data_IF_945405026726
#
_entry.id   IF_945405026726
#
_cell.length_a   1.000
_cell.length_b   1.000
_cell.length_c   1.000
_cell.angle_alpha   90.00
_cell.angle_beta   90.00
_cell.angle_gamma   90.00
#
_symmetry.space_group_name_H-M   'P 1'
#
loop_
_entity.id
_entity.type
_entity.pdbx_description
1 polymer ?
#
# COMPACT_ATOMS: atom_id res chain seq x y z
N UNK A 1 27.82 24.78 -15.25
CA UNK A 1 27.08 23.43 -16.28
C UNK A 1 25.83 22.57 -15.44
N UNK A 2 25.73 22.42 -13.72
CA UNK A 2 25.09 21.97 -12.88
C UNK A 2 23.60 22.30 -13.00
N UNK A 3 23.73 23.87 -13.80
CA UNK A 3 22.03 24.31 -13.95
C UNK A 3 21.25 24.36 -14.87
N UNK A 4 21.67 23.93 -15.73
CA UNK A 4 21.31 23.09 -17.05
C UNK A 4 21.09 21.37 -17.38
N UNK A 5 21.30 20.46 -16.30
CA UNK A 5 21.19 19.39 -15.91
C UNK A 5 19.83 18.86 -16.59
N UNK A 6 18.53 19.71 -15.73
CA UNK A 6 17.61 18.98 -16.18
C UNK A 6 16.73 19.76 -17.66
N UNK A 7 17.46 20.16 -18.26
CA UNK A 7 16.73 20.76 -19.41
C UNK A 7 16.69 19.65 -20.54
N UNK A 8 17.44 18.82 -20.95
CA UNK A 8 17.72 17.50 -21.50
C UNK A 8 15.71 16.89 -20.80
N UNK A 9 16.31 16.27 -19.60
CA UNK A 9 15.48 15.75 -19.13
C UNK A 9 13.76 16.68 -18.91
N UNK A 10 13.54 17.77 -18.61
CA UNK A 10 12.72 18.77 -19.25
C UNK A 10 12.19 18.48 -20.39
N UNK A 11 12.69 18.93 -21.54
CA UNK A 11 12.15 18.73 -22.71
C UNK A 11 12.06 16.69 -23.27
N UNK A 12 12.41 16.25 -22.68
CA UNK A 12 12.27 14.65 -22.86
C UNK A 12 10.57 14.41 -22.22
N UNK A 13 10.10 14.85 -21.06
CA UNK A 13 8.78 14.86 -20.83
C UNK A 13 7.79 15.47 -21.13
N UNK A 14 8.08 16.72 -21.39
CA UNK A 14 7.22 17.94 -22.36
C UNK A 14 7.03 17.02 -23.81
N UNK A 15 7.72 16.58 -24.31
CA UNK A 15 8.03 15.44 -25.64
C UNK A 15 6.75 14.86 -25.46
N UNK A 16 6.94 13.73 -24.29
CA UNK A 16 5.59 12.78 -24.12
C UNK A 16 4.91 12.92 -23.55
N UNK A 17 4.45 14.47 -22.56
CA UNK A 17 3.15 15.08 -22.57
C UNK A 17 2.46 15.22 -23.81
N UNK A 18 3.58 15.84 -25.03
CA UNK A 18 2.58 16.54 -25.91
C UNK A 18 1.94 14.85 -26.83
N UNK A 19 2.58 13.90 -26.72
CA UNK A 19 2.51 12.92 -27.88
C UNK A 19 0.77 11.77 -26.70
N UNK A 20 1.10 12.24 -25.57
CA UNK A 20 -0.51 11.54 -24.93
C UNK A 20 -1.27 12.89 -25.08
N UNK A 21 -1.18 14.11 -25.32
CA UNK A 21 -2.25 14.90 -25.48
C UNK A 21 -2.66 14.68 -26.68
N UNK A 22 -2.13 14.43 -28.00
CA UNK A 22 -2.27 13.98 -28.85
C UNK A 22 -3.58 13.23 -29.07
N UNK A 23 -3.37 11.84 -28.39
CA UNK A 23 -4.13 10.54 -27.92
C UNK A 23 -5.96 11.07 -26.50
N UNK A 24 -5.60 12.48 -26.79
CA UNK A 24 -6.65 12.67 -25.48
C UNK A 24 -6.00 12.45 -24.19
N UNK A 25 -5.43 12.15 -23.49
CA UNK A 25 -5.11 11.69 -22.49
C UNK A 25 -4.76 12.59 -21.57
N UNK A 26 -5.46 13.66 -21.55
CA UNK A 26 -5.20 14.84 -20.42
C UNK A 26 -4.64 14.73 -19.24
N UNK A 27 -5.12 13.65 -18.61
CA UNK A 27 -4.37 13.31 -17.35
C UNK A 27 -2.71 12.70 -17.50
N UNK A 28 -2.22 12.32 -18.09
CA UNK A 28 -0.67 12.01 -18.47
C UNK A 28 -0.43 13.02 -18.86
N UNK A 29 -0.72 13.67 -20.16
CA UNK A 29 0.06 15.03 -20.22
C UNK A 29 -0.43 16.20 -18.85
N UNK A 30 -0.93 15.91 -18.03
CA UNK A 30 -0.27 16.98 -16.78
C UNK A 30 0.70 16.62 -16.29
N UNK A 31 0.25 15.22 -16.00
CA UNK A 31 1.40 14.40 -15.17
C UNK A 31 2.80 14.59 -15.02
N UNK A 32 3.26 14.33 -16.64
CA UNK A 32 4.36 14.63 -17.62
C UNK A 32 4.40 16.26 -17.20
N UNK A 33 3.65 17.04 -17.82
CA UNK A 33 4.09 18.48 -17.22
C UNK A 33 5.04 18.61 -15.90
N UNK A 34 3.54 18.49 -14.95
CA UNK A 34 4.26 18.45 -13.36
C UNK A 34 5.78 17.54 -13.23
N UNK A 35 5.58 16.65 -13.58
CA UNK A 35 7.04 15.89 -13.25
C UNK A 35 8.17 17.10 -14.39
N UNK A 36 8.01 17.55 -15.03
CA UNK A 36 8.90 18.24 -16.03
C UNK A 36 9.12 19.37 -15.51
N UNK A 37 8.52 20.14 -14.30
CA UNK A 37 8.36 20.96 -13.66
C UNK A 37 9.31 20.90 -12.30
N UNK A 38 9.02 19.20 -11.82
CA UNK A 38 9.63 18.99 -10.49
C UNK A 38 11.59 18.40 -11.00
N UNK A 39 11.63 18.06 -12.15
CA UNK A 39 12.75 18.01 -12.14
C UNK A 39 13.98 18.88 -12.29
N UNK A 40 13.00 20.08 -11.95
CA UNK A 40 13.99 21.85 -11.73
C UNK A 40 14.31 21.75 -10.43
N UNK A 41 13.78 21.21 -9.56
CA UNK A 41 13.69 20.80 -7.69
C UNK A 41 15.15 20.26 -7.88
N UNK A 42 15.58 20.42 -6.68
CA UNK A 42 16.74 19.61 -5.56
C UNK A 42 16.14 17.97 -5.28
N UNK A 43 15.11 17.76 -4.95
CA UNK A 43 14.30 16.67 -4.30
C UNK A 43 15.31 15.88 -5.19
N UNK A 44 15.80 14.68 -3.94
CA UNK A 44 16.26 13.53 -4.22
C UNK A 44 15.39 12.02 -4.97
N UNK A 45 14.32 12.10 -4.27
CA UNK A 45 12.85 11.23 -4.97
C UNK A 45 13.08 11.55 -6.78
N UNK A 46 13.04 12.99 -7.02
CA UNK A 46 12.43 12.83 -8.78
C UNK A 46 13.13 12.20 -9.11
N UNK A 47 14.63 12.02 -9.35
CA UNK A 47 15.77 11.87 -10.14
C UNK A 47 15.07 10.85 -10.79
N UNK A 48 14.71 9.61 -9.58
CA UNK A 48 14.32 8.53 -9.71
C UNK A 48 13.12 8.29 -10.53
N UNK A 49 12.16 8.88 -10.01
CA UNK A 49 10.91 8.74 -10.99
C UNK A 49 10.79 9.35 -12.42
N UNK A 50 11.51 10.37 -12.34
CA UNK A 50 12.10 11.24 -13.61
C UNK A 50 12.44 9.89 -14.29
N UNK A 51 13.51 9.13 -13.73
CA UNK A 51 14.59 8.41 -14.90
C UNK A 51 13.19 7.00 -14.98
N UNK A 52 12.38 6.42 -14.37
CA UNK A 52 11.82 5.76 -14.43
C UNK A 52 10.67 6.01 -15.46
N UNK A 53 10.24 7.26 -15.47
CA UNK A 53 9.01 7.45 -16.49
C UNK A 53 9.79 7.97 -17.49
N UNK A 54 10.83 8.11 -18.13
CA UNK A 54 11.37 8.18 -19.26
C UNK A 54 11.80 6.77 -19.70
N UNK A 55 12.24 6.00 -18.74
CA UNK A 55 12.34 4.19 -19.24
C UNK A 55 11.14 3.88 -19.72
N UNK A 56 9.95 4.12 -19.01
CA UNK A 56 8.43 3.86 -19.55
C UNK A 56 8.65 4.49 -20.84
N UNK A 57 8.68 5.88 -21.07
CA UNK A 57 8.92 6.48 -22.47
C UNK A 57 9.52 5.78 -23.53
N UNK A 58 10.47 5.24 -23.32
CA UNK A 58 11.25 4.38 -24.57
C UNK A 58 10.40 3.74 -24.58
N UNK A 59 9.71 3.06 -24.10
CA UNK A 59 9.11 1.88 -24.77
C UNK A 59 7.59 2.44 -25.07
N UNK A 60 7.09 3.76 -24.55
CA UNK A 60 5.95 4.10 -25.64
C UNK A 60 6.66 5.03 -27.28
N UNK A 61 7.38 5.24 -27.34
CA UNK A 61 8.49 5.58 -28.52
C UNK A 61 8.47 4.60 -29.37
N UNK A 62 9.07 3.35 -29.06
CA UNK A 62 9.34 2.15 -29.53
C UNK A 62 7.76 1.71 -29.92
N UNK A 63 7.13 1.21 -29.45
CA UNK A 63 5.56 0.87 -29.82
C UNK A 63 4.93 1.81 -30.69
N UNK A 64 5.18 3.12 -30.48
CA UNK A 64 4.33 4.30 -31.17
C UNK A 64 5.18 4.21 -33.17
N UNK A 65 6.67 3.97 -32.68
CA UNK A 65 7.65 3.92 -34.28
C UNK A 65 7.01 2.84 -34.87
N UNK A 66 7.12 1.33 -33.82
CA UNK A 66 6.60 0.32 -34.88
C UNK A 66 5.38 0.35 -35.69
N UNK A 67 4.58 1.26 -34.70
CA UNK A 67 2.91 0.94 -35.51
C UNK A 67 3.24 2.27 -36.76
N UNK A 68 3.55 3.16 -36.61
CA UNK A 68 3.90 4.31 -37.49
C UNK A 68 4.82 3.41 -38.76
N UNK A 69 5.49 3.10 -38.60
CA UNK A 69 6.51 2.13 -39.35
C UNK A 69 6.05 1.43 -39.99
N UNK A 70 4.77 0.13 -39.51
CA UNK A 70 4.33 -0.97 -39.74
C UNK A 70 2.72 -0.23 -41.07
N UNK A 71 2.28 0.67 -40.46
CA UNK A 71 1.93 1.49 -41.06
C UNK A 71 2.20 2.09 -42.19
N UNK A 72 3.13 2.68 -42.59
CA UNK A 72 3.47 3.08 -43.79
C UNK A 72 4.16 2.03 -44.92
N UNK A 73 4.96 0.79 -43.99
CA UNK A 73 4.62 0.22 -44.78
C UNK A 73 3.47 -0.65 -45.78
N UNK A 74 2.73 -0.67 -44.83
CA UNK A 74 1.31 -0.98 -45.60
C UNK A 74 0.99 -0.44 -46.84
N UNK A 75 1.28 0.86 -46.91
CA UNK A 75 0.94 1.97 -47.61
C UNK A 75 1.75 2.13 -49.10
N UNK A 76 3.06 1.22 -48.92
CA UNK A 76 3.78 1.07 -49.93
C UNK A 76 4.87 2.56 -49.83
N UNK A 77 4.90 3.34 -48.90
CA UNK A 77 5.20 4.76 -48.79
C UNK A 77 6.93 4.87 -48.13
N UNK A 78 7.28 6.12 -48.48
CA UNK A 78 8.88 5.74 -47.30
C UNK A 78 8.74 5.67 -45.82
N UNK A 79 9.66 4.95 -45.34
CA UNK A 79 9.65 4.59 -43.88
C UNK A 79 10.98 5.45 -43.15
N UNK A 80 11.85 5.24 -43.93
CA UNK A 80 13.50 5.53 -43.79
C UNK A 80 13.53 6.75 -42.88
N UNK A 81 13.23 7.80 -43.38
CA UNK A 81 12.70 8.78 -42.59
C UNK A 81 12.25 9.09 -41.26
N UNK A 82 11.45 8.63 -41.39
CA UNK A 82 10.06 8.33 -39.93
C UNK A 82 11.16 7.27 -38.77
N UNK A 83 11.81 6.14 -39.34
CA UNK A 83 12.22 4.99 -38.87
C UNK A 83 14.05 6.57 -38.29
N UNK A 84 14.54 7.07 -38.75
CA UNK A 84 15.33 7.70 -38.31
C UNK A 84 15.39 9.15 -37.30
N UNK A 85 13.84 9.72 -37.55
CA UNK A 85 13.24 10.18 -36.82
C UNK A 85 12.81 9.91 -35.23
N UNK A 86 12.10 9.03 -35.27
CA UNK A 86 11.73 7.90 -34.00
C UNK A 86 12.74 7.32 -33.13
N UNK A 87 13.86 6.54 -33.90
CA UNK A 87 15.12 6.71 -33.66
C UNK A 87 16.12 7.36 -32.54
N UNK A 88 16.20 8.97 -33.27
CA UNK A 88 16.57 9.99 -32.63
C UNK A 88 15.58 10.57 -31.22
N UNK A 89 14.44 10.63 -31.47
CA UNK A 89 13.96 11.21 -30.01
C UNK A 89 13.74 9.83 -29.08
N UNK A 90 14.07 8.35 -29.64
CA UNK A 90 14.09 7.44 -28.52
C UNK A 90 15.67 7.34 -28.08
N UNK A 91 16.87 7.76 -29.15
CA UNK A 91 18.19 8.29 -27.89
C UNK A 91 18.07 9.56 -27.58
N UNK A 92 17.57 10.97 -27.58
CA UNK A 92 17.47 11.87 -26.53
C UNK A 92 16.86 11.24 -25.30
N UNK A 93 15.67 10.58 -25.36
CA UNK A 93 15.32 10.01 -23.93
C UNK A 93 15.63 9.25 -23.23
N UNK A 94 16.49 7.97 -24.30
CA UNK A 94 17.33 7.49 -23.18
C UNK A 94 18.73 8.10 -22.76
N UNK A 95 19.32 9.38 -23.32
CA UNK A 95 20.20 10.35 -22.68
C UNK A 95 19.76 10.78 -22.00
N UNK A 96 18.63 11.90 -21.73
CA UNK A 96 17.83 12.06 -21.00
C UNK A 96 17.49 11.37 -19.76
N UNK A 97 17.15 10.15 -19.72
CA UNK A 97 17.34 8.88 -18.48
C UNK A 97 18.42 9.27 -17.65
N UNK A 98 19.38 8.60 -18.85
CA UNK A 98 21.24 8.15 -18.30
C UNK A 98 21.75 9.78 -17.77
N UNK A 99 21.10 10.77 -18.05
CA UNK A 99 21.50 12.00 -17.36
C UNK A 99 21.43 12.19 -15.79
N UNK A 100 19.77 11.83 -15.64
CA UNK A 100 19.58 11.84 -14.21
C UNK A 100 19.79 10.54 -13.30
N UNK A 101 20.75 9.33 -13.79
CA UNK A 101 20.80 8.07 -13.52
C UNK A 101 22.53 8.25 -13.04
N UNK A 102 23.01 9.62 -13.39
CA UNK A 102 24.75 10.12 -13.46
C UNK A 102 25.26 10.70 -12.87
N UNK A 103 26.22 10.70 -12.22
CA UNK A 103 27.10 10.81 -11.04
C UNK A 103 27.12 12.75 -10.62
N UNK A 104 26.43 13.63 -11.57
CA UNK A 104 26.17 15.19 -11.52
C UNK A 104 24.97 15.34 -11.12
N UNK A 105 24.20 14.21 -11.59
CA UNK A 105 22.35 14.39 -10.94
C UNK A 105 22.47 13.64 -9.50
N UNK A 106 23.08 13.04 -9.35
CA UNK A 106 23.55 13.08 -7.52
C UNK A 106 23.71 13.65 -6.95
N UNK A 107 24.84 14.61 -7.57
CA UNK A 107 25.34 15.70 -6.41
C UNK A 107 24.35 16.92 -6.65
N UNK A 108 23.37 17.18 -7.73
CA UNK A 108 22.46 18.05 -7.73
C UNK A 108 21.18 17.60 -7.08
N UNK A 109 20.68 16.43 -6.70
CA UNK A 109 19.34 16.10 -6.46
C UNK A 109 20.06 15.60 -5.09
N UNK A 110 20.61 16.15 -4.26
CA UNK A 110 21.05 15.87 -2.83
C UNK A 110 20.41 16.48 -1.55
N UNK A 111 18.78 17.16 -1.60
CA UNK A 111 18.26 16.96 -0.48
C UNK A 111 17.35 15.17 -0.56
N UNK A 112 17.79 15.21 0.62
CA UNK A 112 17.03 13.67 1.25
C UNK A 112 17.54 12.41 0.41
N UNK A 113 18.60 12.94 0.26
CA UNK A 113 19.18 11.56 -0.85
C UNK A 113 19.36 10.16 0.16
N UNK A 114 19.54 9.93 1.12
CA UNK A 114 18.97 8.73 1.67
C UNK A 114 17.89 8.22 1.66
N UNK A 115 17.08 9.28 2.00
CA UNK A 115 15.58 8.63 1.82
C UNK A 115 14.87 8.39 0.18
N UNK A 116 15.64 9.36 -0.48
CA UNK A 116 14.84 9.35 -2.27
C UNK A 116 15.05 7.89 -2.67
N UNK A 117 15.81 6.87 -2.82
CA UNK A 117 15.15 5.85 -2.96
C UNK A 117 13.93 5.12 -2.99
N UNK A 118 13.80 4.87 -1.31
CA UNK A 118 12.35 4.13 -0.73
C UNK A 118 11.23 5.45 -0.75
N UNK A 119 11.82 6.92 -1.23
CA UNK A 119 10.64 7.48 -1.51
C UNK A 119 10.14 7.40 -3.05
N UNK A 120 11.25 6.87 -3.98
CA UNK A 120 10.82 6.66 -5.27
C UNK A 120 10.18 5.72 -5.35
N UNK A 121 10.49 4.22 -4.86
CA UNK A 121 10.06 2.87 -4.35
C UNK A 121 8.20 3.35 -4.22
N UNK A 122 8.08 4.00 -3.30
CA UNK A 122 6.80 4.27 -2.91
C UNK A 122 5.91 4.50 -3.68
N UNK A 123 6.51 5.47 -4.51
CA UNK A 123 5.99 6.31 -5.86
C UNK A 123 5.11 5.33 -6.77
N UNK A 124 6.43 4.84 -7.30
CA UNK A 124 6.41 3.40 -8.35
C UNK A 124 5.80 2.44 -7.62
N UNK A 125 5.58 1.94 -6.95
CA UNK A 125 4.78 1.22 -6.27
C UNK A 125 3.44 1.33 -6.71
N UNK A 126 2.92 2.42 -5.88
CA UNK A 126 1.41 3.24 -6.19
C UNK A 126 1.11 2.88 -7.86
N UNK A 127 2.24 3.65 -7.97
CA UNK A 127 1.39 3.89 -10.14
C UNK A 127 1.54 2.67 -10.54
N UNK A 128 2.51 1.18 -10.49
CA UNK A 128 2.70 0.41 -11.15
C UNK A 128 1.22 -0.34 -10.37
N UNK A 129 1.00 -0.42 -9.13
CA UNK A 129 -0.08 -1.13 -9.18
C UNK A 129 -1.52 -0.18 -8.77
N UNK A 130 -1.94 1.04 -9.52
CA UNK A 130 -2.77 1.28 -9.99
C UNK A 130 -2.96 1.38 -11.59
N UNK A 131 -2.01 1.37 -12.22
CA UNK A 131 -1.93 0.87 -13.28
C UNK A 131 -2.51 -0.29 -14.01
N UNK A 132 -2.07 -1.26 -12.93
CA UNK A 132 -2.27 -2.70 -13.26
C UNK A 132 -3.84 -2.96 -12.78
N UNK A 133 -3.81 -1.92 -11.91
CA UNK A 133 -5.60 -2.47 -11.55
C UNK A 133 -6.46 -1.58 -12.82
N UNK A 134 -5.92 -0.56 -13.36
CA UNK A 134 -7.02 0.06 -13.95
C UNK A 134 -7.05 -0.51 -15.50
N UNK A 135 -5.76 -1.44 -15.86
CA UNK A 135 -5.69 -2.24 -17.31
C UNK A 135 -6.41 -3.31 -17.31
N UNK A 136 -6.20 -3.91 -16.21
CA UNK A 136 -7.01 -5.58 -16.06
C UNK A 136 -8.36 -5.68 -15.52
N UNK A 137 -9.05 -4.23 -14.95
CA UNK A 137 -10.38 -4.37 -14.29
C UNK A 137 -11.20 -3.98 -15.40
N UNK A 138 -12.31 -4.66 -15.85
CA UNK A 138 -13.27 -4.46 -16.52
C UNK A 138 -14.07 -3.17 -16.60
N UNK A 139 -13.69 -2.67 -15.51
CA UNK A 139 -15.07 -1.09 -15.23
C UNK A 139 -13.84 -0.10 -14.81
N UNK A 140 -14.44 1.45 -14.17
CA UNK A 140 -13.51 2.21 -14.45
C UNK A 140 -13.13 2.33 -12.55
N UNK A 141 -12.03 1.81 -12.40
CA UNK A 141 -11.54 1.35 -11.03
C UNK A 141 -10.59 3.45 -9.99
N UNK A 142 -10.69 4.12 -11.08
CA UNK A 142 -10.44 5.22 -10.69
C UNK A 142 -11.18 5.80 -10.74
N UNK A 143 -11.47 7.06 -9.26
CA UNK A 143 -12.37 7.61 -9.69
C UNK A 143 -12.68 9.06 -9.98
N UNK A 144 -11.57 9.72 -10.70
CA UNK A 144 -11.18 10.39 -11.75
C UNK A 144 -12.03 10.10 -12.93
N UNK A 145 -11.60 8.66 -13.46
CA UNK A 145 -12.12 7.62 -14.15
C UNK A 145 -13.39 8.21 -14.40
N UNK A 146 -14.13 7.49 -13.47
CA UNK A 146 -15.56 7.69 -13.66
C UNK A 146 -16.25 9.07 -13.56
N UNK A 147 -15.76 9.72 -12.93
CA UNK A 147 -16.12 11.24 -13.35
C UNK A 147 -16.17 12.07 -13.86
N UNK A 148 -14.88 11.81 -14.95
CA UNK A 148 -14.15 12.61 -16.30
C UNK A 148 -13.65 11.83 -16.88
N UNK A 149 -14.57 10.52 -17.25
CA UNK A 149 -14.07 9.99 -18.00
C UNK A 149 -13.89 9.87 -19.54
N UNK A 150 -14.63 10.58 -20.18
CA UNK A 150 -14.31 11.71 -21.56
C UNK A 150 -13.09 12.46 -21.51
N UNK A 151 -12.50 12.41 -20.59
CA UNK A 151 -11.36 13.57 -20.43
C UNK A 151 -9.45 12.30 -19.99
N UNK A 152 -10.09 11.45 -19.27
CA UNK A 152 -8.82 9.91 -19.30
C UNK A 152 -8.15 11.04 -17.98
N UNK A 153 -9.22 11.41 -16.61
CA UNK A 153 -8.04 11.76 -15.51
C UNK A 153 -7.12 11.09 -14.48
N UNK A 154 -7.29 9.51 -15.11
CA UNK A 154 -6.77 8.65 -14.09
C UNK A 154 -5.81 8.67 -14.39
N UNK A 155 -4.84 9.17 -15.26
CA UNK A 155 -3.32 9.28 -15.38
C UNK A 155 -2.86 10.14 -14.09
N UNK A 156 -3.47 11.46 -14.33
CA UNK A 156 -2.90 12.74 -12.77
C UNK A 156 -3.75 11.45 -11.44
N UNK A 157 -4.42 11.16 -11.52
CA UNK A 157 -4.74 10.76 -10.11
C UNK A 157 -3.88 9.51 -9.19
N UNK A 158 -3.52 8.75 -10.54
CA UNK A 158 -2.20 8.33 -9.89
C UNK A 158 -0.79 8.72 -9.88
N UNK A 159 -0.55 9.58 -10.18
CA UNK A 159 0.32 10.59 -10.50
C UNK A 159 0.45 11.35 -9.11
N UNK A 160 -0.75 11.75 -8.67
CA UNK A 160 -0.71 12.95 -7.42
C UNK A 160 -0.77 11.64 -6.35
N UNK A 161 -1.23 10.60 -6.68
CA UNK A 161 -1.11 9.41 -4.87
C UNK A 161 0.35 8.91 -5.10
N UNK A 162 1.11 8.97 -5.59
CA UNK A 162 2.12 8.83 -5.97
C UNK A 162 3.40 9.55 -5.10
N UNK A 163 3.21 10.72 -5.71
CA UNK A 163 3.75 11.79 -5.02
C UNK A 163 3.34 11.93 -3.66
N UNK A 164 1.87 11.65 -2.61
CA UNK A 164 1.60 11.50 -2.06
C UNK A 164 2.54 10.35 -1.11
N UNK A 165 2.01 9.17 -1.82
CA UNK A 165 3.72 8.07 -1.11
C UNK A 165 5.10 7.83 -1.10
N UNK A 166 5.43 9.15 -2.24
CA UNK A 166 6.83 10.00 -1.83
C UNK A 166 6.85 10.58 -0.60
N UNK A 167 6.14 11.07 -0.28
CA UNK A 167 5.64 12.11 1.00
C UNK A 167 5.86 11.57 1.93
N UNK A 168 4.67 10.86 1.91
CA UNK A 168 4.98 9.56 2.85
C UNK A 168 6.04 8.67 3.23
N UNK A 169 6.16 8.23 2.21
CA UNK A 169 7.48 7.29 3.05
C UNK A 169 8.96 8.15 3.13
N UNK A 170 8.82 9.12 2.64
CA UNK A 170 10.16 10.36 3.49
C UNK A 170 9.52 10.62 4.82
N UNK A 171 8.56 10.74 5.00
CA UNK A 171 7.85 11.25 6.24
C UNK A 171 8.30 10.04 8.02
N UNK A 172 8.19 8.68 7.33
CA UNK A 172 7.87 7.40 7.92
C UNK A 172 9.50 6.41 8.09
N UNK A 173 10.09 6.97 7.52
CA UNK A 173 11.38 6.45 7.21
C UNK A 173 12.47 6.74 8.56
N UNK A 174 11.93 8.04 9.37
CA UNK A 174 12.36 7.93 10.64
C UNK A 174 11.28 7.52 11.44
N UNK A 175 12.16 6.27 12.46
CA UNK A 175 11.43 5.89 13.50
C UNK A 175 10.46 6.31 14.31
N UNK A 176 11.27 7.50 14.92
CA UNK A 176 10.40 8.20 16.11
C UNK A 176 8.91 9.36 14.98
N UNK A 177 9.22 9.67 13.98
CA UNK A 177 8.12 9.76 13.21
C UNK A 177 6.93 9.12 12.73
N UNK A 178 7.72 7.72 12.29
CA UNK A 178 6.47 6.93 12.18
C UNK A 178 5.50 6.18 12.98
N UNK A 179 6.54 6.11 14.41
CA UNK A 179 5.21 5.61 15.67
C UNK A 179 3.81 6.81 15.49
N UNK A 180 4.24 8.18 15.26
CA UNK A 180 3.06 8.96 15.10
C UNK A 180 2.39 8.92 14.37
N UNK A 181 3.08 8.72 13.31
CA UNK A 181 2.41 9.32 11.95
C UNK A 181 1.66 8.39 11.13
N UNK A 182 1.54 7.03 11.66
CA UNK A 182 1.42 5.85 11.10
C UNK A 182 0.14 5.70 11.51
N UNK A 183 -0.27 5.82 13.03
CA UNK A 183 -1.97 5.32 13.50
C UNK A 183 -2.52 6.96 12.46
N UNK A 184 -2.47 8.21 12.38
CA UNK A 184 -2.93 8.88 11.84
C UNK A 184 -3.12 8.57 10.09
N UNK A 185 -2.53 8.35 9.30
CA UNK A 185 -2.31 8.03 8.47
C UNK A 185 -2.94 6.36 7.84
N UNK A 186 -3.42 5.99 8.92
CA UNK A 186 -4.15 4.54 9.06
C UNK A 186 -5.62 4.94 9.52
N UNK A 187 -6.30 5.91 9.91
CA UNK A 187 -7.19 6.39 10.58
C UNK A 187 -7.59 7.43 9.68
N UNK A 188 -6.73 7.86 8.84
CA UNK A 188 -7.01 8.74 7.32
C UNK A 188 -7.94 7.93 6.46
N UNK A 189 -7.21 6.73 6.59
CA UNK A 189 -7.83 5.90 5.47
C UNK A 189 -8.77 5.32 5.35
N UNK A 190 -9.09 5.10 6.93
CA UNK A 190 -10.79 4.40 7.56
C UNK A 190 -11.51 5.42 7.13
N UNK A 191 -10.99 6.48 7.67
CA UNK A 191 -12.28 7.68 7.28
C UNK A 191 -12.51 7.92 5.77
N UNK A 192 -11.68 8.28 5.03
CA UNK A 192 -11.96 8.06 3.69
C UNK A 192 -12.47 6.98 3.00
N UNK A 193 -12.15 5.61 3.71
CA UNK A 193 -13.38 4.49 2.73
C UNK A 193 -14.41 4.83 3.40
N UNK A 194 -14.84 5.41 4.89
CA UNK A 194 -16.17 5.11 5.38
C UNK A 194 -16.93 6.40 4.91
N UNK A 195 -16.01 7.33 4.60
CA UNK A 195 -16.93 8.46 4.21
C UNK A 195 -17.44 8.41 2.26
N UNK A 196 -16.44 7.47 1.77
CA UNK A 196 -16.99 7.15 0.23
C UNK A 196 -18.04 6.26 0.23
N UNK A 197 -18.02 5.43 1.62
CA UNK A 197 -18.78 4.29 1.13
C UNK A 197 -20.49 5.46 2.13
N UNK A 198 -20.52 5.86 2.95
CA UNK A 198 -21.63 6.62 2.94
C UNK A 198 -21.96 7.52 1.84
N UNK A 199 -21.03 8.52 1.30
CA UNK A 199 -21.36 9.15 -0.05
C UNK A 199 -22.16 8.23 -0.85
N UNK A 200 -21.70 6.67 -0.98
CA UNK A 200 -22.08 5.50 -1.87
C UNK A 200 -23.46 5.76 -1.94
N UNK A 201 -23.65 5.62 -0.46
CA UNK A 201 -25.42 5.13 0.42
C UNK A 201 -26.43 5.95 0.06
N UNK A 202 -26.05 7.70 0.15
CA UNK A 202 -26.88 8.77 0.45
C UNK A 202 -26.89 9.71 -0.81
N UNK A 203 -25.59 9.38 -1.65
CA UNK A 203 -25.62 10.50 -2.12
C UNK A 203 -25.58 10.20 -4.13
N UNK A 204 -24.61 9.19 -4.47
CA UNK A 204 -24.91 8.71 -5.92
C UNK A 204 -24.20 7.34 -5.56
N UNK A 205 -24.31 6.39 -6.14
CA UNK A 205 -23.59 4.70 -6.46
C UNK A 205 -22.45 4.48 -6.97
N UNK A 206 -22.31 6.03 -8.22
CA UNK A 206 -20.65 6.36 -8.47
C UNK A 206 -19.47 5.88 -7.70
N UNK A 207 -19.92 6.59 -6.19
CA UNK A 207 -19.00 6.51 -5.25
C UNK A 207 -18.63 4.73 -4.82
N UNK A 208 -19.55 4.00 -4.86
CA UNK A 208 -19.62 2.25 -5.03
C UNK A 208 -18.51 1.91 -5.95
N UNK A 209 -18.10 0.33 -5.84
CA UNK A 209 -17.58 -0.28 -6.39
C UNK A 209 -18.65 -1.04 -7.94
N UNK A 210 -19.62 -1.78 -7.32
CA UNK A 210 -20.18 -2.49 -7.64
C UNK A 210 -21.74 -2.87 -7.63
N UNK A 211 -21.77 -1.35 -7.11
CA UNK A 211 -23.92 -1.26 -7.09
C UNK A 211 -24.28 -2.07 -6.07
N UNK A 212 -23.82 -3.39 -5.19
CA UNK A 212 -24.13 -4.17 -4.52
C UNK A 212 -23.97 -3.88 -2.72
N UNK A 213 -24.48 -3.84 -2.20
CA UNK A 213 -23.81 -3.51 -0.67
C UNK A 213 -22.96 -4.61 -0.28
N UNK A 214 -21.56 -4.16 -0.16
CA UNK A 214 -20.99 -5.08 0.03
C UNK A 214 -20.58 -4.35 1.68
N UNK A 215 -21.03 -5.22 3.23
CA UNK A 215 -21.14 -4.77 4.34
C UNK A 215 -19.37 -4.31 4.68
N UNK A 216 -18.58 -3.25 5.46
CA UNK A 216 -17.46 -3.53 5.88
C UNK A 216 -16.85 -4.34 6.78
N UNK A 217 -17.06 -5.61 6.53
CA UNK A 217 -17.00 -6.25 8.44
C UNK A 217 -15.84 -7.44 7.59
N UNK A 218 -14.74 -7.75 8.31
CA UNK A 218 -13.66 -8.18 7.72
C UNK A 218 -13.56 -9.86 7.19
N UNK A 219 -14.62 -10.23 8.99
CA UNK A 219 -15.07 -11.66 8.59
C UNK A 219 -15.53 -12.27 7.37
N UNK A 220 -16.20 -11.23 6.58
CA UNK A 220 -16.93 -11.64 4.90
C UNK A 220 -16.15 -11.74 4.21
N UNK A 221 -14.37 -11.47 4.48
CA UNK A 221 -13.59 -11.42 3.20
C UNK A 221 -13.34 -13.15 2.87
N UNK A 222 -13.77 -13.87 4.20
CA UNK A 222 -14.07 -15.54 3.86
C UNK A 222 -15.55 -16.11 4.03
N UNK A 223 -16.35 -15.34 5.29
CA UNK A 223 -17.78 -15.93 5.28
C UNK A 223 -18.39 -15.29 3.89
N UNK A 224 -18.18 -14.46 2.96
CA UNK A 224 -19.04 -13.99 1.97
C UNK A 224 -18.71 -15.48 0.88
N UNK A 225 -17.83 -15.68 0.76
CA UNK A 225 -17.25 -16.32 -0.38
C UNK A 225 -17.51 -17.80 0.23
N UNK A 226 -17.31 -18.47 1.02
CA UNK A 226 -18.37 -19.59 1.72
C UNK A 226 -19.72 -20.29 1.61
N UNK A 227 -20.57 -18.64 1.89
CA UNK A 227 -21.57 -19.01 1.70
C UNK A 227 -22.21 -18.51 0.48
N UNK A 228 -21.91 -17.58 -0.79
CA UNK A 228 -21.62 -17.32 -2.07
C UNK A 228 -21.18 -18.56 -2.83
N UNK A 229 -20.63 -19.24 -2.24
CA UNK A 229 -19.67 -20.21 -3.52
C UNK A 229 -18.79 -19.56 -4.95
N UNK A 230 -18.38 -18.08 -4.44
CA UNK A 230 -17.95 -17.32 -5.45
C UNK A 230 -17.29 -15.81 -5.22
N UNK A 231 -15.97 -16.16 -5.46
CA UNK A 231 -14.40 -15.67 -5.15
C UNK A 231 -14.95 -13.73 -5.24
N UNK A 232 -14.68 -13.17 -4.43
CA UNK A 232 -14.91 -11.87 -3.96
C UNK A 232 -13.70 -10.65 -4.67
N UNK A 233 -13.74 -9.71 -5.39
CA UNK A 233 -12.62 -8.99 -5.63
C UNK A 233 -11.59 -8.43 -3.54
N UNK A 234 -12.74 -8.55 -2.42
CA UNK A 234 -11.71 -8.55 -1.01
C UNK A 234 -11.40 -9.59 -1.00
N UNK A 235 -11.13 -10.89 -1.63
CA UNK A 235 -10.31 -11.69 -1.21
C UNK A 235 -8.95 -11.58 -2.02
N UNK A 236 -8.99 -11.31 -3.46
CA UNK A 236 -7.74 -11.57 -3.74
C UNK A 236 -6.78 -9.81 -3.88
N UNK A 237 -7.71 -9.12 -3.46
CA UNK A 237 -6.78 -7.77 -2.94
C UNK A 237 -6.12 -8.15 -1.23
N UNK A 238 -6.76 -8.62 -0.08
CA UNK A 238 -6.36 -9.11 0.88
C UNK A 238 -5.11 -10.03 0.65
N UNK A 239 -5.47 -11.53 -0.08
CA UNK A 239 -4.60 -12.41 -0.31
C UNK A 239 -2.90 -11.92 -0.89
N UNK A 240 -3.25 -10.90 -2.25
CA UNK A 240 -2.31 -10.77 -2.96
C UNK A 240 -1.58 -9.26 -1.60
N UNK A 241 -1.99 -8.43 -0.95
CA UNK A 241 -1.45 -7.99 0.19
C UNK A 241 -1.10 -8.85 0.83
N UNK A 242 -1.33 -9.93 2.14
CA UNK A 242 -0.85 -10.54 2.63
C UNK A 242 0.76 -11.34 1.80
N UNK A 243 0.58 -11.72 0.91
CA UNK A 243 1.26 -12.44 0.11
C UNK A 243 2.89 -11.66 0.20
N UNK A 244 2.26 -10.07 -0.16
CA UNK A 244 3.41 -8.96 -0.39
C UNK A 244 3.96 -8.47 0.44
N UNK A 245 3.13 -8.03 1.85
CA UNK A 245 3.05 -7.29 3.03
C UNK A 245 3.73 -8.11 4.47
N UNK A 246 2.92 -8.97 3.85
CA UNK A 246 2.71 -10.30 5.67
C UNK A 246 1.22 -9.56 5.96
N UNK A 247 1.37 -9.66 7.45
CA UNK A 247 0.44 -9.24 8.56
C UNK A 247 0.51 -8.05 8.59
N UNK A 248 0.65 -7.08 8.33
CA UNK A 248 0.90 -5.91 7.89
C UNK A 248 -0.72 -5.14 7.65
N UNK A 249 -1.17 -6.24 6.48
CA UNK A 249 -2.88 -5.72 6.28
C UNK A 249 -3.79 -5.14 7.63
N UNK A 250 -3.65 -5.53 8.62
CA UNK A 250 -3.87 -5.15 10.10
C UNK A 250 -3.47 -4.69 10.83
N UNK A 251 -2.54 -3.66 10.19
CA UNK A 251 -1.63 -2.43 10.90
C UNK A 251 -1.73 -1.19 9.97
N UNK A 252 -1.94 -1.23 8.72
CA UNK A 252 -1.61 -0.67 7.69
C UNK A 252 -2.98 0.03 6.66
N UNK A 253 -4.04 -1.03 6.32
CA UNK A 253 -4.73 -1.55 5.12
C UNK A 253 -6.24 -1.96 5.63
N UNK A 254 -6.01 -2.57 6.72
CA UNK A 254 -7.28 -2.72 7.51
C UNK A 254 -8.39 -1.82 8.67
N UNK A 255 -9.27 -1.07 7.61
CA UNK A 255 -10.22 0.07 8.10
C UNK A 255 -10.78 0.01 9.40
N UNK A 256 -11.01 -1.32 9.59
CA UNK A 256 -11.61 -1.66 10.74
C UNK A 256 -10.34 -1.64 12.08
N UNK A 257 -9.36 -2.26 11.96
CA UNK A 257 -8.20 -2.26 12.54
C UNK A 257 -7.61 -0.82 12.71
N UNK A 258 -7.96 0.18 12.26
CA UNK A 258 -7.96 2.02 12.90
C UNK A 258 -8.80 2.00 13.87
N UNK A 259 -9.64 1.67 13.99
CA UNK A 259 -10.74 1.85 14.77
C UNK A 259 -10.00 0.91 16.56
N UNK A 260 -9.54 -0.39 16.33
CA UNK A 260 -9.18 -0.95 17.15
C UNK A 260 -7.85 0.23 17.60
N UNK A 261 -7.00 -0.05 16.96
CA UNK A 261 -5.81 0.63 17.25
C UNK A 261 -5.97 2.41 17.49
N UNK A 262 -7.31 2.93 17.46
CA UNK A 262 -7.23 4.16 18.24
C UNK A 262 -8.17 4.00 19.41
N UNK A 263 -9.14 2.78 19.83
CA UNK A 263 -9.53 2.75 21.05
C UNK A 263 -8.50 1.88 22.11
N UNK A 264 -7.36 1.22 21.62
CA UNK A 264 -6.49 0.83 22.32
C UNK A 264 -5.87 2.33 22.68
N UNK A 265 -5.25 3.16 22.01
CA UNK A 265 -4.90 4.29 22.41
C UNK A 265 -5.39 5.15 23.53
N UNK A 266 -6.68 5.21 23.38
CA UNK A 266 -7.43 6.29 24.07
C UNK A 266 -7.71 5.30 25.81
N UNK A 267 -7.23 4.27 26.01
CA UNK A 267 -7.24 3.27 27.10
C UNK A 267 -6.19 4.08 28.03
N UNK A 268 -6.25 3.84 29.51
CA UNK A 268 -5.40 4.13 30.48
C UNK A 268 -3.91 3.78 30.55
N UNK A 269 -2.83 4.33 30.42
CA UNK A 269 -1.34 4.44 30.09
C UNK A 269 -1.04 3.63 31.41
N UNK A 270 -2.30 3.20 33.05
CA UNK A 270 -1.75 2.16 34.35
C UNK A 270 -1.84 1.05 33.70
N UNK A 271 -2.63 0.49 32.97
CA UNK A 271 -2.79 -0.87 32.35
C UNK A 271 -2.05 -1.55 31.02
N UNK A 272 -1.37 -0.57 31.00
CA UNK A 272 0.49 -0.83 30.06
C UNK A 272 1.27 -1.63 29.88
N UNK A 273 0.64 -2.65 31.60
CA UNK A 273 1.97 -3.91 31.51
C UNK A 273 1.95 -4.47 30.12
N UNK A 274 3.09 -5.22 29.70
CA UNK A 274 2.98 -6.59 28.76
C UNK A 274 2.49 -7.28 29.20
N UNK A 275 1.06 -7.59 29.24
CA UNK A 275 0.05 -8.49 29.71
C UNK A 275 0.43 -9.55 28.56
N UNK A 276 0.63 -11.21 28.88
CA UNK A 276 0.66 -11.89 27.62
C UNK A 276 -0.42 -11.69 27.22
N UNK A 277 -0.06 -12.13 25.89
CA UNK A 277 -1.12 -12.68 24.71
C UNK A 277 -1.50 -14.57 25.03
N UNK A 278 -2.03 -14.27 26.28
CA UNK A 278 -2.03 -15.76 26.82
C UNK A 278 -3.12 -16.17 26.06
N UNK A 279 -3.10 -17.89 26.16
CA UNK A 279 -3.74 -18.84 25.73
C UNK A 279 -4.95 -18.22 25.04
N UNK A 280 -5.65 -17.54 25.80
CA UNK A 280 -6.95 -17.23 25.09
C UNK A 280 -7.00 -16.19 24.56
N UNK A 281 -6.32 -15.22 24.05
CA UNK A 281 -6.38 -14.52 22.72
C UNK A 281 -5.94 -15.66 21.35
N UNK A 282 -5.61 -16.63 21.35
CA UNK A 282 -4.82 -17.61 20.43
C UNK A 282 -6.47 -18.54 20.52
N UNK A 283 -7.12 -18.60 21.67
CA UNK A 283 -8.32 -19.62 21.65
C UNK A 283 -9.45 -18.88 21.28
N UNK A 284 -9.53 -17.32 21.47
CA UNK A 284 -10.55 -16.64 20.51
C UNK A 284 -10.31 -16.42 19.31
N UNK A 285 -8.91 -16.43 18.65
CA UNK A 285 -9.06 -16.64 16.98
C UNK A 285 -9.27 -17.30 16.47
N UNK A 286 -9.05 -18.90 17.27
CA UNK A 286 -9.58 -19.73 16.28
C UNK A 286 -10.60 -20.06 16.38
N UNK A 287 -11.75 -19.82 18.06
CA UNK A 287 -12.83 -20.38 17.63
C UNK A 287 -13.81 -19.43 16.93
N UNK A 288 -13.30 -17.75 16.47
CA UNK A 288 -13.91 -16.59 16.16
C UNK A 288 -13.77 -17.19 14.16
N UNK A 289 -12.88 -17.48 14.23
CA UNK A 289 -12.35 -18.30 12.16
C UNK A 289 -13.52 -19.62 12.30
N UNK A 290 -13.22 -20.37 13.15
CA UNK A 290 -14.18 -21.64 13.42
C UNK A 290 -15.56 -21.23 13.15
N UNK A 291 -16.16 -20.52 14.27
CA UNK A 291 -17.42 -20.11 13.69
C UNK A 291 -17.99 -19.38 12.95
N UNK A 292 -16.54 -18.31 12.10
CA UNK A 292 -16.90 -18.11 10.88
C UNK A 292 -17.31 -18.38 9.79
N UNK A 293 -16.32 -20.07 9.55
CA UNK A 293 -16.57 -20.79 8.81
C UNK A 293 -17.60 -21.83 8.62
N UNK A 294 -18.16 -22.28 9.77
CA UNK A 294 -18.83 -23.00 10.51
C UNK A 294 -20.26 -23.02 10.13
N UNK A 295 -20.70 -21.24 10.27
CA UNK A 295 -21.73 -20.27 10.43
C UNK A 295 -22.23 -20.29 8.66
N UNK A 296 -20.99 -19.82 8.04
CA UNK A 296 -21.45 -19.12 6.79
C UNK A 296 -21.86 -20.86 5.96
N UNK A 297 -20.98 -21.49 6.15
CA UNK A 297 -21.25 -23.13 5.60
C UNK A 297 -22.65 -23.60 6.00
N UNK A 298 -23.30 -23.74 7.39
CA UNK A 298 -24.17 -24.30 8.03
C UNK A 298 -25.38 -23.29 7.60
N UNK A 299 -25.28 -21.97 7.12
CA UNK A 299 -26.02 -20.98 6.31
C UNK A 299 -26.89 -21.78 5.20
N UNK A 300 -25.78 -21.96 4.56
CA UNK A 300 -25.70 -22.09 2.83
C UNK A 300 -26.38 -23.15 2.81
N UNK A 301 -25.63 -24.87 3.85
CA UNK A 301 -26.18 -26.03 3.71
C UNK A 301 -27.44 -25.86 4.18
N UNK A 302 -28.11 -25.22 5.07
CA UNK A 302 -29.51 -24.73 5.40
C UNK A 302 -30.32 -24.14 4.58
N UNK A 303 -29.72 -23.38 3.20
CA UNK A 303 -30.47 -22.75 2.85
C UNK A 303 -30.97 -21.38 3.24
N UNK A 304 -30.90 -20.50 4.27
CA UNK A 304 -31.25 -19.61 4.48
C UNK A 304 -31.06 -18.42 3.75
N UNK A 305 -31.84 -17.75 3.62
CA UNK A 305 -31.81 -16.47 2.73
C UNK A 305 -30.69 -15.41 3.33
N UNK A 306 -30.09 -14.77 2.33
CA UNK A 306 -29.14 -13.31 2.24
C UNK A 306 -29.32 -12.36 3.59
N UNK A 307 -30.46 -11.96 3.15
CA UNK A 307 -31.03 -10.81 4.59
C UNK A 307 -30.08 -11.52 6.30
N UNK A 308 -30.80 -12.77 6.44
CA UNK A 308 -30.43 -13.20 7.61
C UNK A 308 -28.61 -13.39 7.63
N UNK A 309 -28.33 -13.62 6.76
CA UNK A 309 -26.82 -14.18 6.61
C UNK A 309 -26.15 -12.93 7.19
N UNK A 310 -26.76 -11.78 6.31
CA UNK A 310 -26.49 -10.29 5.90
C UNK A 310 -26.61 -9.55 7.75
N UNK A 311 -27.45 -9.58 8.24
CA UNK A 311 -27.62 -9.77 9.60
C UNK A 311 -26.79 -10.11 10.27
N UNK A 312 -26.78 -11.55 10.65
CA UNK A 312 -25.88 -12.10 11.47
C UNK A 312 -24.49 -11.45 11.47
N UNK A 313 -24.18 -11.09 10.02
CA UNK A 313 -22.78 -10.54 9.84
C UNK A 313 -22.47 -8.81 10.40
N UNK A 314 -23.64 -8.14 10.39
CA UNK A 314 -23.74 -7.16 11.06
C UNK A 314 -23.68 -6.85 12.48
N UNK A 315 -24.59 -7.87 13.15
CA UNK A 315 -24.84 -8.19 14.88
C UNK A 315 -22.83 -8.68 14.87
N UNK A 316 -22.69 -9.67 14.10
CA UNK A 316 -20.86 -9.75 14.54
C UNK A 316 -20.01 -8.45 14.36
N UNK A 317 -20.23 -7.80 13.49
CA UNK A 317 -19.22 -6.25 12.79
C UNK A 317 -19.77 -5.28 14.90
N UNK A 318 -20.96 -5.16 14.71
CA UNK A 318 -21.69 -4.92 15.92
C UNK A 318 -20.67 -4.87 17.37
N UNK A 319 -21.10 -6.42 17.50
CA UNK A 319 -20.05 -7.21 18.77
C UNK A 319 -18.75 -6.73 18.68
N UNK A 320 -17.75 -7.15 17.44
CA UNK A 320 -16.61 -6.10 17.01
C UNK A 320 -16.29 -4.82 17.47
N UNK A 321 -17.39 -3.93 17.46
CA UNK A 321 -17.22 -2.54 17.99
C UNK A 321 -17.26 -2.47 19.20
N UNK A 322 -17.96 -2.93 20.03
CA UNK A 322 -18.36 -3.23 21.47
C UNK A 322 -17.00 -3.85 22.06
N UNK A 323 -16.31 -4.75 21.56
CA UNK A 323 -15.10 -5.27 22.06
C UNK A 323 -14.26 -4.43 21.77
N UNK A 324 -14.00 -3.51 20.91
CA UNK A 324 -12.93 -2.52 21.06
C UNK A 324 -13.69 -1.34 21.95
N UNK A 325 -14.62 -0.97 21.51
CA UNK A 325 -15.10 0.32 22.89
C UNK A 325 -14.79 -0.32 24.34
N UNK A 326 -15.21 -1.55 24.58
CA UNK A 326 -15.10 -2.04 26.54
C UNK A 326 -13.69 -2.79 26.86
N UNK A 327 -13.21 -3.53 25.62
CA UNK A 327 -12.14 -4.44 26.08
C UNK A 327 -10.85 -3.62 25.49
N UNK A 328 -10.71 -3.39 24.32
CA UNK A 328 -9.37 -2.79 23.56
C UNK A 328 -9.12 -1.78 24.38
N UNK A 329 -10.19 -0.26 24.90
CA UNK A 329 -9.78 0.54 25.55
C UNK A 329 -9.30 0.48 26.57
N UNK A 330 -10.02 -0.62 27.33
CA UNK A 330 -9.85 -0.99 28.91
C UNK A 330 -8.23 -1.64 29.45
N UNK A 331 -8.38 -2.66 28.10
CA UNK A 331 -6.49 -3.06 28.08
C UNK A 331 -5.39 -2.12 27.69
N UNK A 332 -5.55 -1.33 26.50
CA UNK A 332 -4.91 -0.55 26.14
C UNK A 332 -3.92 -1.39 24.78
N UNK A 333 -4.35 -2.36 24.30
CA UNK A 333 -3.93 -3.58 23.03
C UNK A 333 -5.25 -3.61 22.57
N UNK A 334 -5.23 -3.92 21.09
CA UNK A 334 -6.14 -4.14 20.47
C UNK A 334 -6.53 -5.61 20.18
N UNK A 335 -7.36 -5.94 21.62
CA UNK A 335 -7.92 -7.13 21.81
C UNK A 335 -8.64 -7.76 20.36
N UNK A 336 -9.57 -6.35 19.80
CA UNK A 336 -10.43 -6.85 18.67
C UNK A 336 -9.91 -7.99 17.64
N UNK A 337 -8.30 -6.90 16.85
CA UNK A 337 -7.82 -7.78 16.08
C UNK A 337 -6.99 -8.70 16.56
N UNK A 338 -6.86 -9.01 17.96
CA UNK A 338 -5.88 -10.11 18.49
C UNK A 338 -6.56 -11.13 19.00
N UNK A 339 -7.91 -11.15 19.05
CA UNK A 339 -8.91 -12.63 19.60
C UNK A 339 -10.09 -12.28 19.21
N UNK A 340 -11.03 -11.24 18.49
CA UNK A 340 -12.18 -11.37 18.15
C UNK A 340 -12.30 -11.06 16.76
N UNK A 341 -11.14 -10.78 16.17
CA UNK A 341 -11.39 -10.89 14.36
C UNK A 341 -10.89 -12.21 13.56
N UNK A 342 -11.71 -12.92 12.50
CA UNK A 342 -10.94 -14.40 12.36
C UNK A 342 -9.77 -13.73 11.46
N UNK A 343 -9.83 -12.72 10.74
CA UNK A 343 -8.50 -12.20 9.49
C UNK A 343 -7.40 -12.04 10.63
N UNK A 344 -7.64 -11.70 11.56
CA UNK A 344 -6.01 -11.60 12.53
C UNK A 344 -5.48 -12.84 12.35
N UNK A 345 -5.76 -14.02 12.28
CA UNK A 345 -4.90 -15.55 12.42
C UNK A 345 -4.66 -15.51 11.32
N UNK A 346 -5.85 -15.47 10.20
CA UNK A 346 -5.54 -15.76 9.08
C UNK A 346 -4.34 -14.60 7.85
N UNK A 347 -4.51 -13.22 8.87
CA UNK A 347 -3.29 -12.81 8.10
C UNK A 347 -1.83 -13.02 8.63
N UNK A 348 -2.06 -12.89 9.56
CA UNK A 348 -0.85 -13.94 10.41
C UNK A 348 0.12 -15.27 10.11
N UNK A 349 -0.67 -16.50 9.45
CA UNK A 349 -0.39 -17.58 9.26
C UNK A 349 -0.39 -17.61 7.52
N UNK A 350 -0.39 -17.18 6.68
CA UNK A 350 -0.22 -16.56 5.02
C UNK A 350 0.80 -15.46 4.97
N UNK A 351 0.40 -14.85 5.86
CA UNK A 351 1.85 -13.69 5.92
C UNK A 351 3.41 -14.19 6.71
N UNK A 352 3.61 -15.83 6.53
CA UNK A 352 4.64 -15.98 6.78
C UNK A 352 5.23 -16.14 5.76
N UNK A 353 4.44 -16.51 4.08
CA UNK A 353 5.03 -16.44 2.94
C UNK A 353 5.54 -15.16 2.63
N UNK A 354 5.46 -14.23 3.23
CA UNK A 354 6.09 -12.84 2.81
C UNK A 354 7.59 -13.07 3.64
N UNK A 355 8.35 -12.38 2.41
CA UNK A 355 10.06 -12.05 3.18
C UNK A 355 10.33 -11.45 4.58
N UNK A 356 9.32 -10.72 4.47
CA UNK A 356 9.79 -9.79 5.89
C UNK A 356 9.57 -10.42 7.30
N UNK A 357 10.38 -9.66 8.07
CA UNK A 357 10.63 -10.18 9.54
C UNK A 357 10.72 -9.14 10.09
N UNK A 358 10.86 -9.43 11.41
CA UNK A 358 10.96 -8.45 12.69
C UNK A 358 12.14 -9.08 13.81
N UNK A 359 12.96 -8.99 13.90
CA UNK A 359 14.50 -9.67 14.57
C UNK A 359 14.95 -8.47 15.38
N UNK A 360 15.21 -9.31 16.59
CA UNK A 360 16.56 -8.43 17.35
C UNK A 360 17.69 -9.31 17.44
N UNK A 361 19.07 -8.61 17.06
CA UNK A 361 20.16 -8.69 17.06
C UNK A 361 21.10 -9.08 18.09
N UNK A 362 21.82 -9.44 18.43
CA UNK A 362 22.91 -10.21 19.62
C UNK A 362 23.24 -9.03 20.93
N UNK A 363 22.92 -7.20 20.07
CA UNK A 363 22.91 -6.48 21.19
C UNK A 363 21.65 -6.32 22.09
N UNK A 364 21.14 -6.92 22.49
CA UNK A 364 19.83 -6.84 23.02
C UNK A 364 19.97 -7.03 24.20
N UNK A 365 19.45 -6.38 25.06
CA UNK A 365 19.63 -6.85 26.41
C UNK A 365 18.70 -7.30 27.26
N UNK A 366 17.90 -7.85 26.51
CA UNK A 366 16.13 -8.18 26.65
C UNK A 366 15.26 -7.50 28.03
N UNK A 367 15.47 -5.89 27.50
CA UNK A 367 15.10 -4.61 28.38
C UNK A 367 13.31 -4.71 28.72
N UNK A 368 12.67 -5.28 27.77
CA UNK A 368 10.88 -5.20 28.01
C UNK A 368 10.21 -4.41 27.19
N UNK A 369 11.04 -3.20 26.95
CA UNK A 369 10.81 -1.67 26.60
C UNK A 369 9.79 -1.95 25.46
N UNK A 370 10.35 -2.81 24.07
CA UNK A 370 9.45 -2.94 22.96
C UNK A 370 8.39 -3.42 23.50
N UNK A 371 8.39 -4.46 24.25
CA UNK A 371 6.60 -5.32 24.88
C UNK A 371 5.88 -4.15 25.22
N UNK A 372 6.17 -3.02 25.91
CA UNK A 372 5.18 -1.74 26.17
C UNK A 372 4.75 -1.18 24.95
N UNK A 373 5.78 -0.79 23.99
CA UNK A 373 5.20 -0.18 22.66
C UNK A 373 4.26 -1.15 21.69
N UNK A 374 3.95 -2.95 22.20
CA UNK A 374 3.22 -3.44 21.37
C UNK A 374 1.96 -3.44 21.86
N UNK A 375 0.74 -3.11 20.83
CA UNK A 375 -0.24 -3.05 21.47
C UNK A 375 -1.32 -4.36 21.05
N UNK A 376 -0.26 -5.41 19.82
CA UNK A 376 -0.80 -6.92 19.14
C UNK A 376 -0.40 -7.85 20.37
N UNK A 377 0.41 -7.60 21.41
CA UNK A 377 0.88 -8.58 22.55
C UNK A 377 1.90 -9.58 21.73
N UNK A 378 2.99 -9.14 21.11
CA UNK A 378 3.29 -10.01 20.47
C UNK A 378 4.84 -10.19 20.78
N UNK A 379 5.50 -9.94 21.83
CA UNK A 379 6.78 -9.20 22.19
C UNK A 379 6.41 -10.01 24.01
N UNK A 380 6.12 -11.18 24.36
CA UNK A 380 6.72 -11.83 25.74
C UNK A 380 8.21 -11.77 25.69
N UNK A 381 8.05 -12.25 27.28
CA UNK A 381 9.83 -12.27 27.26
C UNK A 381 10.31 -13.45 26.75
N UNK A 382 9.90 -14.67 26.72
CA UNK A 382 10.07 -15.83 25.93
C UNK A 382 10.61 -15.78 24.79
N UNK A 383 9.32 -14.67 23.86
CA UNK A 383 9.95 -13.58 22.23
C UNK A 383 10.85 -13.17 22.60
N UNK A 384 11.02 -12.36 23.23
CA UNK A 384 12.37 -11.19 22.98
C UNK A 384 13.57 -11.82 23.51
N UNK A 385 13.35 -13.28 24.39
CA UNK A 385 14.29 -14.53 24.32
C UNK A 385 15.07 -14.80 23.08
N UNK A 386 14.00 -15.37 22.26
CA UNK A 386 14.13 -15.88 21.14
C UNK A 386 14.37 -14.46 19.59
N UNK A 387 14.85 -14.09 19.86
CA UNK A 387 15.20 -12.59 19.64
C UNK A 387 14.02 -12.45 18.01
N UNK A 388 13.10 -12.56 18.57
CA UNK A 388 12.35 -12.68 17.64
C UNK A 388 10.58 -12.24 17.83
N UNK A 389 9.27 -11.50 17.19
CA UNK A 389 7.73 -11.30 17.66
C UNK A 389 7.01 -12.81 17.84
N UNK A 390 6.29 -12.93 18.49
CA UNK A 390 5.03 -14.34 18.17
C UNK A 390 4.23 -13.53 17.32
N UNK A 391 3.35 -14.64 16.89
CA UNK A 391 2.57 -14.86 15.68
C UNK A 391 1.85 -13.72 15.72
N UNK A 392 1.26 -13.16 16.76
CA UNK A 392 0.73 -12.02 16.92
C UNK A 392 1.32 -10.65 16.04
N UNK A 393 2.21 -10.47 15.73
CA UNK A 393 3.05 -9.48 14.95
C UNK A 393 2.42 -9.35 14.08
N UNK A 394 2.27 -7.91 13.77
CA UNK A 394 1.55 -7.64 12.37
C UNK A 394 2.67 -6.07 11.68
N UNK A 395 3.48 -6.44 12.22
CA UNK A 395 4.99 -5.57 10.94
C UNK A 395 4.38 -4.67 11.38
N UNK A 396 3.99 -3.67 12.37
CA UNK A 396 3.75 -2.05 12.86
C UNK A 396 4.51 -1.33 12.76
N UNK A 397 5.93 -1.98 13.31
CA UNK A 397 6.87 -1.03 13.59
C UNK A 397 7.21 -0.22 14.63
N UNK A 398 5.68 0.11 15.82
CA UNK A 398 6.23 0.32 16.98
C UNK A 398 6.82 0.21 17.98
N UNK A 399 7.31 -1.12 17.86
CA UNK A 399 8.32 -1.36 18.54
C UNK A 399 9.54 -0.91 18.50
N UNK A 400 10.16 -0.32 17.47
CA UNK A 400 11.61 -0.14 16.76
C UNK A 400 12.49 1.23 17.38
N UNK A 401 11.59 2.50 17.96
CA UNK A 401 11.98 3.87 18.08
C UNK A 401 11.76 3.65 19.57
N UNK A 402 11.20 2.40 20.05
CA UNK A 402 11.48 2.09 21.57
C UNK A 402 12.37 1.50 21.82
N UNK A 403 13.41 0.62 20.85
CA UNK A 403 14.46 0.12 21.28
C UNK A 403 15.85 1.26 21.30
N UNK A 404 15.84 1.05 22.63
CA UNK A 404 16.71 2.23 22.71
C UNK A 404 18.42 2.23 22.27
N UNK A 405 18.55 0.48 22.31
CA UNK A 405 20.04 -0.66 22.05
C UNK A 405 20.03 -0.47 20.26
N UNK A 406 19.02 0.22 19.53
CA UNK A 406 18.59 -0.16 18.15
C UNK A 406 18.73 -1.90 17.22
N UNK A 407 19.11 -2.64 18.50
CA UNK A 407 18.53 -4.24 18.67
C UNK A 407 17.69 -4.54 17.72
N UNK A 408 15.97 -4.03 17.56
CA UNK A 408 15.04 -4.22 16.87
C UNK A 408 14.67 -3.68 15.58
N UNK A 409 15.01 -4.46 14.55
CA UNK A 409 14.49 -4.22 13.16
C UNK A 409 13.85 -4.65 11.93
N UNK A 410 13.40 -4.11 11.30
CA UNK A 410 13.49 -4.85 10.03
C UNK A 410 14.09 -5.80 9.03
N UNK A 411 13.79 -7.56 9.06
CA UNK A 411 15.03 -7.93 8.06
C UNK A 411 13.95 -8.58 6.67
N UNK A 412 15.16 -8.82 5.79
CA UNK A 412 14.59 -9.73 5.05
C UNK A 412 15.00 -10.92 4.90
N UNK A 413 14.48 -12.05 4.92
CA UNK A 413 14.75 -13.29 5.08
C UNK A 413 14.23 -13.94 4.28
N UNK A 414 15.22 -13.62 3.03
CA UNK A 414 15.29 -14.21 1.52
C UNK A 414 16.54 -14.90 1.43
N UNK A 415 16.70 -16.87 1.23
CA UNK A 415 18.18 -18.09 1.69
C UNK A 415 18.45 -16.92 0.74
N UNK A 416 20.61 -16.79 0.98
CA UNK A 416 21.43 -16.53 0.20
C UNK A 416 21.09 -14.36 -0.36
N UNK A 417 20.49 -14.25 0.91
CA UNK A 417 20.84 -12.12 0.15
C UNK A 417 20.74 -12.06 1.49
N UNK A 418 21.76 -11.36 1.78
CA UNK A 418 22.25 -10.22 2.97
C UNK A 418 21.68 -9.02 2.80
N UNK A 419 20.64 -8.19 3.38
CA UNK A 419 19.87 -6.75 3.24
C UNK A 419 20.79 -6.01 4.39
N UNK A 420 20.95 -5.28 4.40
CA UNK A 420 21.20 -4.31 5.54
C UNK A 420 20.01 -3.68 6.22
N UNK A 421 19.77 -3.94 7.52
CA UNK A 421 18.83 -3.60 8.26
C UNK A 421 18.05 -2.48 7.88
N UNK A 422 18.92 -1.19 7.60
CA UNK A 422 17.79 0.16 7.19
C UNK A 422 17.55 -0.10 6.05
N UNK A 423 17.94 -0.80 4.69
CA UNK A 423 17.65 -0.82 3.72
C UNK A 423 16.45 -2.02 3.45
N UNK A 424 16.50 -2.81 4.33
CA UNK A 424 14.93 -3.56 4.40
C UNK A 424 14.17 -3.12 4.73
N UNK A 425 14.10 -2.22 6.38
CA UNK A 425 12.93 -1.27 6.83
C UNK A 425 12.78 -0.11 5.41
N UNK A 426 14.06 0.91 5.21
CA UNK A 426 12.91 1.43 4.20
C UNK A 426 12.07 1.04 2.53
N UNK A 427 12.48 -0.37 2.35
CA UNK A 427 12.41 -1.27 0.88
C UNK A 427 10.72 -1.43 2.24
N UNK A 428 10.26 -2.20 3.00
CA UNK A 428 9.51 -2.75 3.85
C UNK A 428 8.41 -1.91 3.52
N UNK A 429 8.94 0.11 4.37
CA UNK A 429 8.07 0.72 4.31
C UNK A 429 7.57 1.22 2.87
N UNK A 430 8.50 1.48 2.18
CA UNK A 430 8.27 1.76 0.52
C UNK A 430 7.21 0.72 -0.12
N UNK A 431 7.15 -0.11 -0.03
CA UNK A 431 5.48 -1.45 -0.24
C UNK A 431 4.33 -1.01 0.40
N UNK A 432 4.64 -0.66 1.65
CA UNK A 432 3.32 -0.46 2.62
C UNK A 432 2.98 0.63 2.72
N UNK A 433 3.57 1.44 2.42
CA UNK A 433 3.17 3.05 1.69
C UNK A 433 2.71 3.58 0.36
N UNK A 434 3.08 2.32 -0.29
CA UNK A 434 2.86 2.41 -1.89
C UNK A 434 1.50 1.89 -1.89
N UNK A 435 1.31 0.52 -1.37
CA UNK A 435 -0.19 -0.11 -1.19
C UNK A 435 -1.19 0.72 -0.60
N UNK A 436 -0.63 1.47 0.45
CA UNK A 436 -1.67 2.79 1.72
C UNK A 436 -1.90 3.71 0.46
N UNK A 437 -1.50 3.97 -0.27
CA UNK A 437 -1.34 5.14 -1.16
C UNK A 437 -2.78 4.88 -2.32
N UNK A 438 -1.76 3.82 -3.02
CA UNK A 438 -2.96 2.86 -4.23
C UNK A 438 -4.31 2.63 -3.13
N UNK A 439 -4.50 1.77 -2.69
CA UNK A 439 -5.51 1.52 -1.66
C UNK A 439 -6.65 2.73 -1.40
N UNK A 440 -5.91 4.26 -0.89
CA UNK A 440 -6.47 4.96 -0.79
C UNK A 440 -7.30 5.46 -2.43
N UNK A 441 -6.62 5.26 -3.53
CA UNK A 441 -7.02 5.87 -4.53
C UNK A 441 -8.05 5.26 -5.19
N UNK A 442 -8.15 3.83 -4.92
CA UNK A 442 -9.49 2.47 -5.23
C UNK A 442 -9.99 2.63 -3.87
N UNK A 443 -10.15 3.09 -2.77
CA UNK A 443 -10.98 2.68 -1.64
C UNK A 443 -12.33 2.88 -1.75
N UNK A 444 -13.13 1.86 -2.46
CA UNK A 444 -14.33 1.69 -2.77
C UNK A 444 -14.77 0.29 -2.14
N UNK A 445 -15.94 0.38 -1.87
CA UNK A 445 -17.21 -0.54 -1.46
C UNK A 445 -17.90 -1.30 -2.30
#
# INVERSE_FOLDING_TARGET
MNRLLPALPCLSLVLLAAHHLRYGEVGITVAFLVLAGLVWTRLGWVRHVAAAALLWGIFTWAQTALLLVRMRMAMADDWTRLAIIMGSVMAVNFVAMAVLTGARARKRYDASSERAPYQAAAFIVTAVVLLIARNKVGFPILLSDRFFGAWSWGGLQIFLHGVYAAWLAGLVIDPNAHRMARPRLWAFFSAVFFLQLALGLTVSERFLMTGSLHLPVPALIIGGPLYRLEMSFMVFLFLGTVILAGPAWCSHLCYVGAWDDLASRFGSKKTSRPQSAGRWLWIGRIVSLSLTILLAVGLRLAGVSWPVALALAALFGLGGVAVMIFLSRRRGSMIHCTAYCPMGLVANCIGKLAPWRMRMDDSCTQCGKCARSCRYGALEPTDIARGKPGLSCTLCGDCVPSCRQGSMGYRLDIPGLRVNPAAARGAYLALVIGLHAAFLAVARV
#
